data_IF_032606229361
#
_entry.id   IF_032606229361
#
_cell.length_a   1.000
_cell.length_b   1.000
_cell.length_c   1.000
_cell.angle_alpha   90.00
_cell.angle_beta   90.00
_cell.angle_gamma   90.00
#
_symmetry.space_group_name_H-M   'P 1'
#
loop_
_entity.id
_entity.type
_entity.pdbx_description
1 polymer ?
#
# COMPACT_ATOMS: atom_id res chain seq x y z
N UNK A 1 3.42 15.95 -9.08
CA UNK A 1 3.79 14.29 -8.78
C UNK A 1 4.84 13.97 -9.91
N UNK A 2 5.46 12.74 -9.74
CA UNK A 2 6.62 12.51 -11.00
C UNK A 2 6.71 10.69 -10.68
N UNK A 3 6.33 10.42 -11.62
CA UNK A 3 6.47 8.60 -12.31
C UNK A 3 7.47 8.04 -13.35
N UNK A 4 8.58 7.63 -12.96
CA UNK A 4 9.26 6.83 -13.16
C UNK A 4 9.26 5.44 -13.66
N UNK A 5 9.59 5.20 -14.69
CA UNK A 5 9.87 3.61 -14.44
C UNK A 5 11.79 3.52 -14.41
N UNK A 6 12.13 2.82 -13.36
CA UNK A 6 13.22 2.27 -12.81
C UNK A 6 14.26 0.91 -13.03
N UNK A 7 12.94 0.18 -13.73
CA UNK A 7 13.59 -1.20 -14.11
C UNK A 7 12.23 -1.52 -14.69
N UNK A 8 12.31 -2.50 -15.73
CA UNK A 8 11.53 -3.41 -16.42
C UNK A 8 10.09 -3.61 -15.90
N UNK A 9 10.51 -3.89 -14.67
CA UNK A 9 9.06 -4.56 -13.83
C UNK A 9 9.23 -3.49 -12.36
N UNK A 10 9.56 -2.48 -12.32
CA UNK A 10 9.67 -1.59 -11.48
C UNK A 10 9.72 -0.22 -11.54
N UNK A 11 8.15 0.76 -11.10
CA UNK A 11 7.83 1.87 -11.10
C UNK A 11 8.26 2.52 -10.08
N UNK A 12 8.70 4.18 -10.14
CA UNK A 12 8.21 5.20 -8.98
C UNK A 12 7.53 6.16 -9.19
N UNK A 13 6.95 6.50 -8.07
CA UNK A 13 6.07 7.76 -8.23
C UNK A 13 6.88 8.12 -7.19
N UNK A 14 7.29 9.78 -7.36
CA UNK A 14 7.87 10.65 -6.32
C UNK A 14 6.88 11.85 -6.39
N UNK A 15 6.18 11.97 -4.83
CA UNK A 15 5.32 13.28 -4.65
C UNK A 15 6.72 14.56 -4.18
N UNK A 16 6.01 15.60 -4.51
CA UNK A 16 6.79 16.89 -4.04
C UNK A 16 7.12 16.34 -2.32
N UNK A 17 8.61 17.13 -1.90
CA UNK A 17 9.02 16.96 -0.84
C UNK A 17 8.19 17.72 -0.22
N UNK A 18 7.39 17.22 1.16
CA UNK A 18 6.89 17.83 2.27
C UNK A 18 8.04 19.22 2.82
N UNK A 19 7.38 20.06 3.30
CA UNK A 19 8.36 20.92 4.01
C UNK A 19 7.67 21.36 5.63
N UNK A 20 8.04 22.82 6.28
CA UNK A 20 7.31 23.07 7.42
C UNK A 20 6.31 22.92 6.93
N UNK A 21 5.29 23.28 6.20
CA UNK A 21 4.23 23.91 6.03
C UNK A 21 2.98 23.29 5.26
N UNK A 22 3.61 21.83 4.80
CA UNK A 22 3.19 21.38 3.58
C UNK A 22 3.02 19.43 3.63
N UNK A 23 2.62 18.91 3.68
CA UNK A 23 2.71 17.42 3.56
C UNK A 23 2.16 16.54 2.51
N UNK A 24 2.11 16.10 1.14
CA UNK A 24 1.89 15.45 -0.09
C UNK A 24 0.32 15.10 0.27
N UNK A 25 0.30 14.12 1.17
CA UNK A 25 -1.04 12.85 1.21
C UNK A 25 -2.17 13.81 2.08
N UNK A 26 -1.45 15.10 2.65
CA UNK A 26 -2.71 15.97 2.96
C UNK A 26 -2.76 17.03 2.13
N UNK A 27 -2.60 17.40 0.78
CA UNK A 27 -2.39 18.02 0.24
C UNK A 27 -3.84 17.54 -1.01
N UNK A 28 -5.45 18.17 -1.02
CA UNK A 28 -6.29 16.93 -1.91
C UNK A 28 -6.09 16.79 -3.21
N UNK A 29 -5.36 17.74 -4.00
CA UNK A 29 -5.19 17.24 -5.12
C UNK A 29 -3.93 16.23 -5.67
N UNK A 30 -3.00 16.71 -4.73
CA UNK A 30 -2.05 15.18 -5.16
C UNK A 30 -2.75 13.94 -4.57
N UNK A 31 -3.08 14.14 -3.15
CA UNK A 31 -3.80 12.94 -2.57
C UNK A 31 -4.35 12.23 -3.44
N UNK A 32 -5.48 13.16 -4.67
CA UNK A 32 -5.98 12.41 -5.55
C UNK A 32 -5.47 12.01 -6.95
N UNK A 33 -4.49 12.18 -6.99
CA UNK A 33 -3.82 11.85 -8.22
C UNK A 33 -3.05 10.81 -8.06
N UNK A 34 -2.28 11.00 -6.51
CA UNK A 34 -1.71 9.49 -6.01
C UNK A 34 -2.44 8.46 -6.07
N UNK A 35 -3.57 8.70 -5.02
CA UNK A 35 -4.49 7.23 -5.60
C UNK A 35 -5.12 7.11 -6.66
N UNK A 36 -5.10 8.17 -7.70
CA UNK A 36 -5.88 7.63 -8.75
C UNK A 36 -4.70 6.95 -9.82
N UNK A 37 -3.62 7.13 -9.75
CA UNK A 37 -2.45 6.19 -10.44
C UNK A 37 -2.22 4.95 -9.90
N UNK A 38 -2.21 5.05 -8.31
CA UNK A 38 -2.44 3.63 -7.53
C UNK A 38 -3.36 2.88 -7.70
N UNK A 39 -4.69 3.65 -7.92
CA UNK A 39 -5.48 2.57 -8.23
C UNK A 39 -5.57 2.12 -9.94
N UNK A 40 -5.55 3.20 -10.62
CA UNK A 40 -5.38 2.63 -12.42
C UNK A 40 -4.10 1.83 -12.65
N UNK A 41 -3.09 1.39 -12.10
CA UNK A 41 -1.81 0.97 -12.18
C UNK A 41 -2.33 -1.00 -12.34
N UNK A 42 -3.55 -1.09 -11.73
CA UNK A 42 -3.30 -2.89 -11.47
C UNK A 42 -4.98 -3.84 -11.06
N UNK A 43 -5.15 -4.76 -10.62
CA UNK A 43 -6.08 -4.95 -10.57
C UNK A 43 -6.73 -4.81 -8.93
N UNK A 44 -8.52 -4.55 -8.89
CA UNK A 44 -8.86 -3.87 -7.92
C UNK A 44 -9.89 -4.81 -7.52
N UNK A 45 -9.95 -5.09 -6.18
CA UNK A 45 -10.13 -4.11 -5.14
C UNK A 45 -8.44 -4.14 -4.19
N UNK A 46 -7.65 -3.14 -4.07
CA UNK A 46 -6.60 -3.31 -3.69
C UNK A 46 -6.26 -3.90 -1.94
N UNK A 47 -5.48 -4.31 -1.56
CA UNK A 47 -5.15 -5.17 0.12
C UNK A 47 -4.25 -3.78 0.22
N UNK A 48 -4.36 -3.10 1.54
CA UNK A 48 -3.03 -2.45 2.62
C UNK A 48 -2.69 -3.79 3.35
N UNK A 49 -1.43 -3.47 3.36
CA UNK A 49 -0.82 -4.02 4.35
C UNK A 49 -0.02 -3.34 5.13
N UNK A 50 -0.01 -2.99 6.60
CA UNK A 50 0.56 -1.98 7.58
C UNK A 50 1.16 -2.51 8.33
N UNK A 51 2.45 -2.64 8.99
CA UNK A 51 3.15 -3.05 10.00
C UNK A 51 2.93 -1.74 11.11
N UNK A 52 3.23 -2.75 12.42
CA UNK A 52 3.40 -1.84 13.37
C UNK A 52 3.80 -2.45 14.65
N UNK A 53 4.75 -1.61 15.62
CA UNK A 53 5.30 -2.10 16.88
C UNK A 53 3.94 -2.04 18.23
N UNK A 54 3.65 -3.06 19.11
CA UNK A 54 2.98 -2.33 19.96
C UNK A 54 1.03 -2.64 19.72
N UNK A 55 0.91 -1.39 20.05
CA UNK A 55 -0.35 -0.99 20.00
C UNK A 55 -1.38 -0.93 18.42
N UNK A 56 -2.03 -1.41 17.49
CA UNK A 56 -2.52 -0.71 15.97
C UNK A 56 -2.65 0.40 16.13
N UNK A 57 -2.34 0.70 15.17
CA UNK A 57 -3.23 2.39 14.74
C UNK A 57 -4.37 2.77 14.82
N UNK A 58 -4.80 3.03 15.49
CA UNK A 58 -6.54 3.60 16.10
C UNK A 58 -6.87 3.84 14.42
N UNK A 59 -6.36 4.78 13.60
CA UNK A 59 -7.03 4.84 12.39
C UNK A 59 -7.56 3.72 11.56
N UNK A 60 -6.70 2.53 11.69
CA UNK A 60 -7.06 1.56 10.80
C UNK A 60 -8.68 0.97 11.54
N UNK A 61 -8.60 1.12 12.57
CA UNK A 61 -10.16 0.50 13.12
C UNK A 61 -11.28 0.94 12.14
N UNK A 62 -11.39 1.78 11.47
CA UNK A 62 -12.51 2.03 10.20
C UNK A 62 -12.83 1.05 8.91
N UNK A 63 -11.17 0.04 8.79
CA UNK A 63 -11.16 -0.81 7.73
C UNK A 63 -11.31 -2.61 8.12
N UNK A 64 -12.28 -2.56 9.28
CA UNK A 64 -11.78 -4.21 9.85
C UNK A 64 -10.92 -5.10 9.16
N UNK A 65 -9.50 -4.06 10.02
CA UNK A 65 -8.12 -5.24 9.78
C UNK A 65 -8.25 -5.94 10.54
N UNK A 66 -7.61 -7.23 9.16
CA UNK A 66 -7.27 -8.83 9.55
C UNK A 66 -5.81 -8.93 9.76
N UNK A 67 -5.43 -9.35 10.79
CA UNK A 67 -4.10 -9.97 11.75
C UNK A 67 -4.07 -10.69 10.33
N UNK A 68 -2.26 -11.02 9.90
CA UNK A 68 -1.67 -11.22 8.99
C UNK A 68 -0.04 -11.64 8.98
N UNK A 69 0.26 -12.71 8.76
CA UNK A 69 1.88 -12.70 8.84
C UNK A 69 2.46 -11.92 8.33
N UNK A 70 2.50 -11.21 7.22
CA UNK A 70 3.72 -10.47 6.78
C UNK A 70 3.28 -8.89 7.68
N UNK A 71 4.68 -8.75 7.98
CA UNK A 71 4.93 -7.34 8.66
C UNK A 71 6.03 -6.60 7.83
N UNK A 72 5.36 -5.59 6.90
CA UNK A 72 6.08 -4.30 6.23
C UNK A 72 7.08 -4.05 7.29
N UNK A 73 8.42 -3.37 6.64
CA UNK A 73 9.30 -2.56 7.26
C UNK A 73 9.75 -2.76 8.65
N UNK A 74 10.13 -3.84 8.59
CA UNK A 74 10.44 -4.82 10.25
C UNK A 74 9.94 -4.43 11.05
N UNK A 75 8.69 -4.54 11.12
CA UNK A 75 7.45 -4.56 11.97
C UNK A 75 7.58 -6.09 12.51
N UNK A 76 7.14 -5.65 14.28
CA UNK A 76 6.69 -6.85 14.37
C UNK A 76 5.50 -7.67 14.35
N UNK A 77 4.48 -6.90 13.91
CA UNK A 77 2.34 -6.92 13.91
C UNK A 77 2.79 -6.90 12.44
N UNK A 78 1.79 -7.67 11.27
CA UNK A 78 1.10 -7.16 10.51
C UNK A 78 -0.08 -6.98 10.48
N UNK A 79 -1.09 -6.14 10.04
CA UNK A 79 -2.29 -6.15 9.74
C UNK A 79 -3.18 -5.69 8.23
N UNK A 80 -3.78 -6.73 7.52
CA UNK A 80 -4.15 -6.83 6.21
C UNK A 80 -5.58 -5.53 6.15
N UNK A 81 -5.97 -4.84 5.22
CA UNK A 81 -7.57 -4.16 4.87
C UNK A 81 -7.46 -4.36 3.60
N UNK A 82 -8.80 -4.66 3.23
CA UNK A 82 -9.20 -4.23 1.56
C UNK A 82 -9.63 -2.38 1.47
N UNK A 83 -9.34 -2.55 0.69
CA UNK A 83 -9.55 -0.84 -0.08
C UNK A 83 -10.21 -1.44 -1.18
N UNK A 84 -11.77 -0.88 -0.96
CA UNK A 84 -13.35 -1.44 -1.91
C UNK A 84 -13.29 -0.47 -3.03
N UNK A 85 -12.78 0.95 -2.92
CA UNK A 85 -13.00 1.69 -4.20
C UNK A 85 -11.75 2.85 -3.83
N UNK A 86 -11.38 3.65 -4.66
CA UNK A 86 -10.69 4.75 -4.93
C UNK A 86 -10.56 5.79 -3.72
N UNK A 87 -11.67 5.88 -3.57
CA UNK A 87 -11.99 6.91 -2.52
C UNK A 87 -11.54 6.10 -1.20
N UNK A 88 -11.46 5.35 -0.46
CA UNK A 88 -11.06 4.45 0.35
C UNK A 88 -9.71 4.65 0.70
N UNK A 89 -9.43 4.35 -0.84
CA UNK A 89 -7.48 4.22 -1.15
C UNK A 89 -7.22 6.21 -0.62
N UNK A 90 -7.73 7.12 -1.43
CA UNK A 90 -7.20 8.36 -1.25
C UNK A 90 -7.75 8.17 0.63
N UNK A 91 -8.83 8.06 1.47
CA UNK A 91 -9.49 7.91 2.72
C UNK A 91 -7.94 7.53 3.57
N UNK A 92 -7.44 6.20 3.01
CA UNK A 92 -6.65 5.51 3.24
C UNK A 92 -5.05 6.27 3.68
N UNK A 93 -4.86 6.90 2.53
CA UNK A 93 -3.93 7.58 2.60
C UNK A 93 -3.23 8.74 2.67
N UNK A 94 -4.60 9.20 3.18
CA UNK A 94 -4.65 10.49 4.41
C UNK A 94 -4.77 10.25 5.81
N UNK A 95 -5.39 9.37 6.38
CA UNK A 95 -5.34 8.67 7.37
C UNK A 95 -4.05 7.99 8.02
N UNK A 96 -3.70 7.33 7.12
CA UNK A 96 -2.55 6.73 7.51
C UNK A 96 -1.22 7.17 7.34
N UNK A 97 -0.75 8.47 6.52
CA UNK A 97 0.49 9.51 6.77
C UNK A 97 1.06 9.32 8.21
N UNK A 98 2.10 9.15 8.29
CA UNK A 98 3.22 9.05 7.04
C UNK A 98 3.43 7.65 6.59
N UNK A 99 2.54 6.65 6.40
CA UNK A 99 3.00 5.15 6.06
C UNK A 99 4.10 4.74 6.03
N UNK A 100 5.03 4.99 7.14
CA UNK A 100 6.30 4.53 7.30
C UNK A 100 6.37 2.86 6.72
N UNK A 101 5.34 2.16 7.09
CA UNK A 101 5.54 0.30 7.12
C UNK A 101 4.38 0.13 5.99
N UNK A 102 4.19 0.53 5.13
CA UNK A 102 2.97 0.59 4.42
C UNK A 102 3.13 -0.60 2.85
N UNK A 103 2.50 -1.49 3.09
CA UNK A 103 2.62 -2.01 1.44
C UNK A 103 1.43 -2.43 0.67
N UNK A 104 0.84 -1.82 -0.46
CA UNK A 104 -0.12 -2.20 -1.19
C UNK A 104 0.09 -3.34 -2.29
N UNK A 105 -1.29 -3.96 -2.06
CA UNK A 105 -0.88 -5.74 -2.93
C UNK A 105 -1.95 -5.28 -3.94
N UNK A 106 -2.12 -5.46 -5.17
CA UNK A 106 -2.78 -6.11 -6.41
C UNK A 106 -3.02 -7.20 -6.72
N UNK A 107 -4.28 -7.92 -5.96
CA UNK A 107 -4.50 -9.28 -6.03
C UNK A 107 -4.54 -9.47 -7.44
N UNK A 108 -4.45 -10.71 -7.94
CA UNK A 108 -4.60 -11.47 -8.90
C UNK A 108 -5.76 -12.07 -9.62
N UNK A 109 -6.65 -12.03 -8.47
CA UNK A 109 -7.82 -12.96 -8.19
C UNK A 109 -8.57 -12.74 -7.81
N UNK A 110 -8.75 -12.91 -6.70
CA UNK A 110 -9.67 -12.31 -5.79
C UNK A 110 -8.77 -11.96 -4.45
N UNK A 111 -8.94 -10.69 -3.69
CA UNK A 111 -8.65 -10.23 -2.08
C UNK A 111 -8.55 -11.85 -1.57
N UNK A 112 -9.98 -12.54 -0.99
CA UNK A 112 -10.04 -13.68 0.00
C UNK A 112 -8.40 -14.66 -0.40
N UNK A 113 -8.24 -14.87 -1.70
CA UNK A 113 -6.96 -15.58 -1.96
C UNK A 113 -5.38 -15.60 -1.15
N UNK A 114 -5.60 -13.65 -1.87
CA UNK A 114 -4.33 -13.12 -0.83
C UNK A 114 -4.33 -13.21 0.71
N UNK A 115 -5.67 -12.66 1.23
CA UNK A 115 -6.10 -13.13 2.51
C UNK A 115 -5.19 -14.47 3.01
N UNK A 116 -6.36 -15.31 2.40
CA UNK A 116 -5.12 -16.65 2.60
C UNK A 116 -3.60 -16.97 2.77
N UNK A 117 -3.49 -16.09 1.55
CA UNK A 117 -1.86 -16.56 1.42
C UNK A 117 -0.81 -15.49 2.27
N UNK A 118 -1.66 -14.42 2.65
CA UNK A 118 -0.79 -13.39 3.52
C UNK A 118 -1.10 -14.13 4.84
N UNK A 119 -1.53 -15.10 5.29
CA UNK A 119 -1.92 -16.02 6.97
C UNK A 119 -1.02 -17.43 6.61
N UNK A 120 -0.19 -17.71 5.80
CA UNK A 120 0.06 -18.97 5.18
C UNK A 120 1.60 -18.68 5.33
N UNK A 121 2.55 -19.39 4.46
CA UNK A 121 3.78 -19.30 4.84
C UNK A 121 4.35 -17.92 4.06
N UNK A 122 5.70 -17.63 4.71
CA UNK A 122 6.34 -16.19 4.46
C UNK A 122 6.61 -16.38 2.77
N UNK A 123 6.14 -15.26 2.34
CA UNK A 123 5.99 -14.97 0.85
C UNK A 123 5.41 -15.56 0.19
N UNK A 124 4.32 -16.41 0.61
CA UNK A 124 3.77 -17.56 -0.49
C UNK A 124 2.44 -16.17 -0.98
N UNK A 125 1.78 -15.07 -0.31
CA UNK A 125 1.36 -14.21 -1.24
C UNK A 125 1.71 -13.07 -2.21
N UNK A 126 2.81 -13.37 -2.55
CA UNK A 126 3.91 -13.25 -4.01
C UNK A 126 3.13 -13.60 -5.22
N UNK A 127 2.66 -15.17 -4.69
CA UNK A 127 2.00 -15.63 -5.94
C UNK A 127 0.30 -15.28 -6.40
N UNK A 128 0.01 -14.24 -5.46
CA UNK A 128 -1.64 -14.33 -5.57
C UNK A 128 -1.57 -12.89 -5.70
N UNK A 129 -1.01 -12.01 -6.26
CA UNK A 129 -0.55 -10.57 -6.59
C UNK A 129 0.13 -10.69 -7.78
N UNK A 130 -0.19 -9.29 -8.63
CA UNK A 130 0.56 -8.95 -9.69
C UNK A 130 1.16 -7.93 -9.64
N UNK A 131 0.94 -7.52 -8.60
CA UNK A 131 2.25 -6.45 -8.37
C UNK A 131 2.05 -6.08 -6.27
N UNK A 132 3.17 -5.48 -5.88
CA UNK A 132 2.88 -4.71 -4.41
C UNK A 132 3.47 -3.16 -4.50
N UNK A 133 3.00 -2.42 -3.82
CA UNK A 133 4.00 -1.38 -3.74
C UNK A 133 4.43 -0.60 -2.26
N UNK A 134 5.44 -0.49 -1.89
CA UNK A 134 6.65 0.06 -0.83
C UNK A 134 6.10 1.38 -0.59
N UNK A 135 5.38 2.03 0.50
CA UNK A 135 5.28 3.57 0.63
C UNK A 135 6.92 3.40 1.81
N UNK A 136 7.35 4.89 0.85
CA UNK A 136 8.65 4.91 1.68
C UNK A 136 8.59 6.68 1.81
N UNK A 137 9.45 7.13 2.74
CA UNK A 137 9.78 8.04 3.23
C UNK A 137 8.73 9.20 3.73
N UNK A 138 8.01 8.45 4.46
CA UNK A 138 6.56 9.10 4.82
C UNK A 138 5.24 9.50 3.54
N UNK A 139 5.22 8.26 3.00
CA UNK A 139 4.15 8.64 2.07
C UNK A 139 4.88 9.62 1.00
N UNK A 140 5.81 10.01 0.80
CA UNK A 140 6.34 10.64 -0.57
C UNK A 140 6.91 9.77 -1.47
N UNK A 141 7.07 8.61 -1.35
CA UNK A 141 7.82 7.42 -2.19
C UNK A 141 7.07 6.38 -2.35
N UNK A 142 6.49 6.08 -3.47
CA UNK A 142 5.36 4.61 -4.07
C UNK A 142 6.86 3.78 -4.56
N UNK A 143 7.29 2.64 -4.54
CA UNK A 143 7.89 2.18 -5.63
C UNK A 143 7.30 0.76 -5.71
N UNK A 144 6.82 1.17 -6.44
CA UNK A 144 5.98 -0.02 -7.42
C UNK A 144 6.65 -1.33 -7.78
N UNK A 145 6.57 -2.45 -7.50
CA UNK A 145 7.08 -3.47 -8.35
C UNK A 145 6.03 -5.08 -9.05
N UNK A 146 6.38 -4.71 -10.02
CA UNK A 146 5.50 -6.08 -11.24
C UNK A 146 5.77 -7.18 -10.86
N UNK A 147 5.04 -8.25 -10.37
CA UNK A 147 5.29 -9.78 -10.01
C UNK A 147 5.25 -10.23 -11.29
N UNK A 148 6.53 -9.91 -12.02
CA UNK A 148 6.43 -11.41 -13.05
C UNK A 148 6.42 -12.97 -12.77
N UNK A 149 5.46 -13.72 -12.87
CA UNK A 149 5.04 -15.04 -12.30
C UNK A 149 5.26 -15.73 -13.85
N UNK A 150 6.14 -17.06 -13.80
CA UNK A 150 6.71 -17.73 -14.98
C UNK A 150 5.65 -18.39 -15.48
#
# INVERSE_FOLDING_TARGET
MQVSQVAYDRFRLELPPADATWRPLGDPETLAETAAWLWDFGPTPLIAVVGYDGAAPSWLAAWSPRPVRLAPGGASTGVAVVLATRKDLERFLSEGAPHERTVLLWPRTMETKTFEALSGPPNAWIKTVDADANIQRGGEVFEVHQIQVP
#
